data_IF_643717463637
#
_entry.id   IF_643717463637
#
_cell.length_a   1.000
_cell.length_b   1.000
_cell.length_c   1.000
_cell.angle_alpha   90.00
_cell.angle_beta   90.00
_cell.angle_gamma   90.00
#
_symmetry.space_group_name_H-M   'P 1'
#
loop_
_entity.id
_entity.type
_entity.pdbx_description
1 polymer ?
#
# COMPACT_ATOMS: atom_id res chain seq x y z
N UNK A 1 14.35 -27.90 -11.97
CA UNK A 1 13.91 -26.95 -11.31
C UNK A 1 13.04 -26.40 -12.50
N UNK A 2 12.01 -25.86 -12.02
CA UNK A 2 11.22 -25.06 -13.22
C UNK A 2 12.06 -23.95 -13.00
N UNK A 3 12.15 -23.41 -14.32
CA UNK A 3 12.80 -21.57 -13.98
C UNK A 3 11.37 -20.93 -13.55
N UNK A 4 11.81 -19.81 -12.94
CA UNK A 4 11.35 -19.12 -11.72
C UNK A 4 9.95 -18.27 -13.28
N UNK A 5 8.57 -18.33 -12.68
CA UNK A 5 7.74 -17.60 -13.33
C UNK A 5 7.14 -16.50 -12.22
N UNK A 6 7.26 -15.21 -12.80
CA UNK A 6 6.69 -14.31 -11.56
C UNK A 6 4.87 -14.62 -11.64
N UNK A 7 4.42 -14.28 -10.03
CA UNK A 7 3.62 -15.00 -9.58
C UNK A 7 1.91 -14.32 -10.39
N UNK A 8 2.02 -13.14 -10.90
CA UNK A 8 0.94 -12.97 -11.23
C UNK A 8 0.79 -13.03 -12.63
N UNK A 9 1.54 -13.68 -13.70
CA UNK A 9 2.08 -14.73 -14.76
C UNK A 9 1.43 -15.57 -14.65
N UNK A 10 2.18 -16.14 -13.15
CA UNK A 10 1.69 -17.70 -13.15
C UNK A 10 -0.03 -18.29 -13.44
N UNK A 11 -0.44 -16.95 -12.29
CA UNK A 11 -1.80 -16.68 -11.66
C UNK A 11 -2.33 -16.80 -13.28
N UNK A 12 -2.51 -15.81 -13.70
CA UNK A 12 -3.44 -15.51 -15.12
C UNK A 12 -3.10 -16.75 -16.07
N UNK A 13 -1.76 -17.55 -16.14
CA UNK A 13 -1.96 -18.57 -16.97
C UNK A 13 -2.94 -20.02 -16.39
N UNK A 14 -2.87 -20.30 -14.87
CA UNK A 14 -2.88 -21.30 -15.10
C UNK A 14 -4.86 -20.94 -14.39
N UNK A 15 -5.42 -19.62 -14.15
CA UNK A 15 -6.73 -19.48 -14.30
C UNK A 15 -7.07 -19.70 -15.90
N UNK A 16 -6.53 -19.39 -17.14
CA UNK A 16 -6.86 -19.33 -18.38
C UNK A 16 -6.80 -20.86 -18.79
N UNK A 17 -5.64 -21.69 -17.97
CA UNK A 17 -5.48 -23.02 -18.46
C UNK A 17 -6.39 -24.07 -17.96
N UNK A 18 -5.85 -23.43 -16.94
CA UNK A 18 -6.75 -24.82 -15.72
C UNK A 18 -8.08 -24.87 -15.46
N UNK A 19 -8.23 -23.29 -14.67
CA UNK A 19 -9.26 -23.44 -14.29
C UNK A 19 -11.20 -22.73 -14.67
N UNK A 20 -10.29 -22.00 -15.55
CA UNK A 20 -11.56 -21.53 -16.23
C UNK A 20 -12.26 -22.70 -17.64
N UNK A 21 -11.61 -23.56 -18.03
CA UNK A 21 -12.07 -24.84 -18.65
C UNK A 21 -13.07 -25.51 -17.52
N UNK A 22 -12.84 -25.49 -16.58
CA UNK A 22 -13.54 -26.66 -15.65
C UNK A 22 -14.93 -25.43 -15.48
N UNK A 23 -14.63 -24.52 -14.94
CA UNK A 23 -15.95 -23.38 -14.82
C UNK A 23 -16.78 -23.28 -15.94
N UNK A 24 -16.25 -23.20 -17.10
CA UNK A 24 -17.11 -23.32 -18.01
C UNK A 24 -18.55 -24.74 -18.81
N UNK A 25 -17.71 -26.08 -18.15
CA UNK A 25 -17.73 -26.84 -18.46
C UNK A 25 -18.70 -27.58 -17.09
N UNK A 26 -18.84 -27.25 -15.61
CA UNK A 26 -19.05 -27.91 -14.70
C UNK A 26 -20.47 -26.52 -13.89
N UNK A 27 -20.42 -25.29 -14.69
CA UNK A 27 -21.06 -24.21 -13.79
C UNK A 27 -21.41 -23.45 -14.49
N UNK A 28 -22.01 -24.34 -16.37
CA UNK A 28 -22.45 -22.99 -17.59
C UNK A 28 -23.29 -21.70 -17.05
N UNK A 29 -23.31 -20.70 -17.11
CA UNK A 29 -24.32 -19.67 -17.32
C UNK A 29 -23.86 -19.17 -15.73
N UNK A 30 -22.88 -19.25 -14.80
CA UNK A 30 -22.39 -18.68 -13.31
C UNK A 30 -21.70 -17.67 -13.59
N UNK A 31 -22.11 -16.48 -13.77
CA UNK A 31 -21.21 -14.91 -13.54
C UNK A 31 -20.21 -15.03 -13.01
N UNK A 32 -19.22 -14.76 -12.86
CA UNK A 32 -18.34 -14.30 -12.30
C UNK A 32 -17.02 -13.54 -12.57
N UNK A 33 -15.80 -13.12 -11.73
CA UNK A 33 -14.72 -12.17 -11.94
C UNK A 33 -13.55 -13.14 -11.38
N UNK A 34 -12.52 -12.83 -11.65
CA UNK A 34 -11.38 -13.71 -11.61
C UNK A 34 -10.28 -12.92 -11.80
N UNK A 35 -9.01 -12.85 -10.49
CA UNK A 35 -8.36 -11.81 -10.20
C UNK A 35 -7.21 -12.30 -8.99
N UNK A 36 -5.69 -12.18 -8.60
CA UNK A 36 -5.09 -11.96 -7.76
C UNK A 36 -5.14 -10.60 -7.65
N UNK A 37 -5.38 -10.47 -6.13
CA UNK A 37 -5.24 -9.14 -5.20
C UNK A 37 -5.16 -9.35 -3.81
N UNK A 38 -4.71 -8.36 -3.21
CA UNK A 38 -4.72 -8.41 -1.79
C UNK A 38 -2.69 -8.95 -1.52
N UNK A 39 -3.10 -9.47 0.05
CA UNK A 39 -1.53 -9.70 0.16
C UNK A 39 -0.49 -10.92 -0.82
N UNK A 40 0.53 -10.63 -1.20
CA UNK A 40 1.27 -11.81 -1.86
C UNK A 40 2.65 -10.66 -2.30
N UNK A 41 3.99 -10.95 -2.22
CA UNK A 41 5.14 -10.59 -3.02
C UNK A 41 4.65 -10.21 -4.85
N UNK A 42 3.93 -11.05 -5.37
CA UNK A 42 3.97 -11.19 -6.29
C UNK A 42 3.21 -10.60 -7.25
N UNK A 43 1.68 -9.59 -5.95
CA UNK A 43 0.80 -8.77 -6.38
C UNK A 43 1.14 -7.72 -6.64
N UNK A 44 2.09 -7.01 -6.02
CA UNK A 44 3.16 -6.35 -6.54
C UNK A 44 4.46 -6.29 -8.03
N UNK A 45 4.30 -7.76 -8.77
CA UNK A 45 5.72 -7.94 -9.12
C UNK A 45 7.25 -8.01 -8.47
N UNK A 46 7.09 -7.93 -6.70
CA UNK A 46 7.87 -8.10 -6.15
C UNK A 46 8.87 -9.06 -5.66
N UNK A 47 8.01 -10.42 -6.08
CA UNK A 47 8.35 -11.81 -5.80
C UNK A 47 9.92 -12.41 -6.60
N UNK A 48 10.03 -13.32 -6.15
CA UNK A 48 11.58 -13.31 -6.55
C UNK A 48 11.66 -14.90 -6.02
N UNK A 49 12.39 -16.09 -6.71
CA UNK A 49 12.48 -17.51 -6.08
C UNK A 49 12.60 -17.39 -4.62
N UNK A 50 13.06 -16.70 -3.90
CA UNK A 50 13.26 -16.79 -2.55
C UNK A 50 11.86 -16.55 -1.56
N UNK A 51 10.95 -16.03 -2.22
CA UNK A 51 9.46 -15.61 -2.00
C UNK A 51 8.19 -17.01 -2.26
N UNK A 52 9.38 -17.66 -2.78
CA UNK A 52 8.21 -18.54 -3.38
C UNK A 52 7.86 -20.02 -2.64
N UNK A 53 8.23 -19.67 -1.00
CA UNK A 53 8.23 -20.67 -0.39
C UNK A 53 6.77 -20.67 0.66
N UNK A 54 6.08 -19.76 0.56
CA UNK A 54 5.00 -19.25 1.41
C UNK A 54 4.11 -18.52 0.54
N UNK A 55 2.55 -18.93 0.53
CA UNK A 55 1.55 -18.28 -0.14
C UNK A 55 1.63 -17.55 -1.89
N UNK A 56 2.64 -18.66 -1.90
CA UNK A 56 2.62 -18.13 -3.55
C UNK A 56 2.75 -19.49 -4.64
N UNK A 57 2.39 -19.25 -5.86
CA UNK A 57 2.00 -21.04 -6.84
C UNK A 57 1.04 -20.72 -7.27
N UNK A 58 0.46 -21.95 -8.34
CA UNK A 58 -0.91 -21.66 -9.33
C UNK A 58 -1.92 -21.10 -8.30
N UNK A 59 -2.24 -20.56 -8.16
CA UNK A 59 -3.38 -19.55 -7.42
C UNK A 59 -4.86 -18.27 -7.97
N UNK A 60 -5.57 -18.50 -7.56
CA UNK A 60 -6.76 -17.24 -8.19
C UNK A 60 -7.41 -16.96 -7.33
N UNK A 61 -8.23 -15.57 -7.71
CA UNK A 61 -9.40 -15.59 -6.46
C UNK A 61 -10.69 -15.50 -7.48
N UNK A 62 -11.86 -16.40 -7.28
CA UNK A 62 -12.56 -16.55 -8.20
C UNK A 62 -13.68 -15.55 -6.93
N UNK A 63 -14.55 -14.18 -7.56
CA UNK A 63 -15.42 -13.49 -6.93
C UNK A 63 -16.89 -14.37 -7.50
N UNK A 64 -17.71 -14.61 -6.78
CA UNK A 64 -18.95 -14.49 -6.96
C UNK A 64 -20.04 -13.71 -6.59
N UNK A 65 -21.26 -13.15 -6.82
CA UNK A 65 -22.54 -13.01 -6.30
C UNK A 65 -22.83 -13.65 -4.84
N UNK A 66 -23.40 -12.99 -3.90
CA UNK A 66 -23.82 -13.39 -2.97
C UNK A 66 -24.37 -14.82 -2.97
N UNK A 67 -25.36 -14.98 -3.80
CA UNK A 67 -26.88 -16.08 -4.35
C UNK A 67 -25.49 -16.61 -4.56
N UNK A 68 -25.21 -16.79 -5.81
CA UNK A 68 -24.15 -17.68 -6.47
C UNK A 68 -23.10 -18.70 -5.44
N UNK A 69 -22.18 -17.49 -4.80
CA UNK A 69 -21.77 -18.09 -3.93
C UNK A 69 -22.25 -18.98 -2.45
N UNK A 70 -23.48 -18.51 -1.69
CA UNK A 70 -24.02 -19.53 -1.28
C UNK A 70 -24.66 -20.56 -1.94
N UNK A 71 -24.88 -20.84 -3.18
CA UNK A 71 -25.37 -21.80 -3.98
C UNK A 71 -24.34 -22.62 -4.26
N UNK A 72 -23.41 -22.33 -4.79
CA UNK A 72 -21.98 -23.19 -5.67
C UNK A 72 -20.87 -23.28 -5.06
N UNK A 73 -20.56 -22.48 -3.97
CA UNK A 73 -19.54 -22.68 -3.10
C UNK A 73 -18.85 -24.16 -2.97
N UNK A 74 -19.39 -24.95 -2.40
CA UNK A 74 -19.20 -26.35 -1.85
C UNK A 74 -19.02 -27.14 -3.13
N UNK A 75 -19.64 -27.03 -4.06
CA UNK A 75 -19.67 -27.68 -5.34
C UNK A 75 -18.65 -27.90 -6.49
N UNK A 76 -18.46 -26.13 -6.16
CA UNK A 76 -17.36 -25.64 -7.16
C UNK A 76 -15.86 -25.92 -6.72
N UNK A 77 -15.78 -25.52 -4.82
CA UNK A 77 -14.73 -25.98 -4.35
C UNK A 77 -14.16 -27.91 -4.90
N UNK A 78 -15.14 -28.61 -4.60
CA UNK A 78 -15.24 -29.90 -4.84
C UNK A 78 -14.53 -30.36 -6.18
N UNK A 79 -15.19 -29.73 -7.22
CA UNK A 79 -15.00 -29.12 -8.77
C UNK A 79 -13.33 -29.53 -8.77
N UNK A 80 -12.57 -28.06 -8.91
CA UNK A 80 -11.98 -27.77 -8.95
C UNK A 80 -10.66 -28.94 -8.00
N UNK A 81 -11.16 -29.33 -6.83
CA UNK A 81 -10.28 -30.36 -6.09
C UNK A 81 -10.33 -31.60 -6.61
N UNK A 82 -11.13 -31.97 -7.33
CA UNK A 82 -10.93 -33.17 -8.19
C UNK A 82 -10.35 -32.91 -9.78
N UNK A 83 -10.61 -31.94 -10.41
CA UNK A 83 -10.40 -32.14 -11.72
C UNK A 83 -8.74 -31.00 -11.95
N UNK A 84 -8.49 -30.03 -11.73
CA UNK A 84 -7.34 -29.37 -11.47
C UNK A 84 -5.68 -30.75 -11.60
N UNK A 85 -5.06 -30.10 -12.93
CA UNK A 85 -3.95 -30.73 -12.93
C UNK A 85 -2.83 -30.58 -11.88
N UNK A 86 -2.67 -31.79 -11.22
CA UNK A 86 -1.34 -31.98 -10.20
C UNK A 86 -0.40 -31.20 -9.79
N UNK A 87 0.52 -30.48 -11.08
CA UNK A 87 1.49 -29.63 -11.52
C UNK A 87 0.69 -28.96 -12.53
N UNK A 88 1.20 -27.38 -12.79
CA UNK A 88 1.15 -26.48 -13.32
C UNK A 88 2.60 -25.74 -13.69
N UNK A 89 3.05 -25.87 -15.14
CA UNK A 89 3.93 -25.09 -15.54
C UNK A 89 5.06 -25.67 -14.50
N UNK A 90 5.23 -26.53 -13.98
CA UNK A 90 6.49 -27.47 -13.34
C UNK A 90 6.14 -27.06 -11.45
N UNK A 91 4.81 -26.82 -11.01
CA UNK A 91 4.69 -26.27 -9.48
C UNK A 91 3.78 -27.46 -9.34
N UNK A 92 3.41 -28.06 -8.20
CA UNK A 92 2.35 -28.32 -7.41
C UNK A 92 1.21 -27.53 -7.84
N UNK A 93 -0.23 -27.43 -7.79
CA UNK A 93 -1.16 -27.47 -7.60
C UNK A 93 -2.31 -27.25 -6.10
N UNK A 94 -0.94 -28.14 -5.43
CA UNK A 94 -1.67 -28.74 -3.75
C UNK A 94 -0.38 -28.26 -3.37
N UNK A 95 -1.51 -27.38 -1.92
CA UNK A 95 -1.20 -27.10 -1.00
C UNK A 95 -1.07 -27.65 0.65
N UNK A 96 -0.27 -27.53 1.37
CA UNK A 96 -0.65 -27.87 2.96
C UNK A 96 -2.35 -26.99 3.20
N UNK A 97 -2.93 -27.97 4.45
CA UNK A 97 -3.51 -26.94 5.62
C UNK A 97 -2.62 -25.76 6.15
N UNK A 98 -4.04 -24.81 5.90
CA UNK A 98 -3.49 -23.39 6.62
C UNK A 98 -3.45 -24.09 7.85
N UNK A 99 -1.88 -23.40 8.13
CA UNK A 99 -1.63 -23.72 9.38
C UNK A 99 -1.98 -22.54 10.24
N UNK A 100 -2.68 -22.91 11.31
CA UNK A 100 -3.33 -22.03 12.58
C UNK A 100 -2.37 -21.57 13.73
N UNK A 101 -1.27 -21.94 13.68
CA UNK A 101 0.09 -21.56 14.33
C UNK A 101 0.73 -20.25 13.78
N UNK A 102 0.52 -20.30 11.98
CA UNK A 102 0.88 -19.54 11.59
C UNK A 102 0.22 -18.41 10.46
N UNK A 103 -0.39 -17.75 11.06
CA UNK A 103 -1.54 -17.33 10.17
C UNK A 103 -2.65 -17.65 8.77
N UNK A 104 -2.50 -19.09 9.25
CA UNK A 104 -3.24 -19.77 8.43
C UNK A 104 -2.02 -20.28 6.76
N UNK A 105 -0.51 -19.94 7.23
CA UNK A 105 0.17 -20.62 6.06
C UNK A 105 0.16 -21.57 5.08
N UNK A 106 0.65 -21.70 3.97
CA UNK A 106 0.00 -22.51 3.42
C UNK A 106 1.54 -22.80 2.23
N UNK A 107 1.73 -24.12 2.01
CA UNK A 107 2.69 -24.53 1.26
C UNK A 107 2.87 -24.78 0.38
N UNK A 108 3.63 -25.21 -1.14
CA UNK A 108 3.29 -25.99 -2.20
C UNK A 108 3.72 -27.24 -2.18
N UNK A 109 2.73 -28.47 -2.28
CA UNK A 109 3.32 -29.94 -1.76
C UNK A 109 2.77 -30.77 -2.38
N UNK A 110 3.69 -31.34 -3.63
CA UNK A 110 2.92 -32.77 -4.40
C UNK A 110 2.41 -33.11 -3.67
N UNK A 111 0.96 -33.53 -4.44
CA UNK A 111 -0.13 -34.68 -4.30
C UNK A 111 -0.08 -35.77 -5.07
N UNK A 112 0.46 -37.50 -4.94
CA UNK A 112 0.49 -38.13 -5.73
C UNK A 112 -0.98 -38.97 -6.26
N UNK A 113 -1.79 -38.95 -4.96
CA UNK A 113 -3.74 -39.19 -5.36
C UNK A 113 -4.05 -38.31 -4.68
N UNK A 114 -5.53 -38.49 -4.67
CA UNK A 114 -7.08 -37.67 -3.87
C UNK A 114 -6.87 -36.56 -4.51
N UNK A 115 -8.08 -35.84 -3.81
CA UNK A 115 -8.29 -34.58 -4.21
C UNK A 115 -6.73 -33.54 -4.18
N UNK A 116 -7.07 -32.00 -4.89
CA UNK A 116 -5.65 -31.18 -4.65
C UNK A 116 -6.47 -30.35 -3.42
N UNK A 117 -5.55 -30.06 -2.73
CA UNK A 117 -5.99 -28.53 -1.95
C UNK A 117 -5.61 -27.71 -2.55
N UNK A 118 -6.61 -26.75 -3.21
CA UNK A 118 -6.06 -26.08 -4.06
C UNK A 118 -6.29 -24.56 -3.71
N UNK A 119 -4.88 -23.93 -3.89
CA UNK A 119 -5.31 -22.31 -3.78
C UNK A 119 -6.18 -21.19 -4.71
N UNK A 120 -7.18 -21.66 -5.29
CA UNK A 120 -8.37 -21.10 -6.05
C UNK A 120 -9.42 -20.58 -5.05
N UNK A 121 -9.65 -19.54 -4.06
CA UNK A 121 -10.52 -18.82 -2.88
C UNK A 121 -11.69 -18.13 -3.84
N UNK A 122 -12.80 -18.95 -3.25
CA UNK A 122 -14.09 -18.49 -3.83
C UNK A 122 -14.73 -17.30 -2.90
N UNK A 123 -14.83 -16.37 -2.99
CA UNK A 123 -15.11 -14.92 -2.46
C UNK A 123 -16.41 -14.58 -3.31
N UNK A 124 -16.81 -13.44 -2.27
CA UNK A 124 -17.80 -12.64 -2.73
C UNK A 124 -16.63 -11.01 -2.75
N UNK A 125 -17.41 -10.24 -3.88
CA UNK A 125 -16.69 -8.58 -3.17
C UNK A 125 -16.79 -8.13 -2.55
N UNK A 126 -18.25 -7.93 -1.80
CA UNK A 126 -18.51 -7.49 -0.25
C UNK A 126 -17.58 -8.12 0.89
N UNK A 127 -17.50 -9.50 0.91
CA UNK A 127 -16.87 -10.80 1.77
C UNK A 127 -15.01 -9.93 1.65
N UNK A 128 -14.56 -9.81 0.62
CA UNK A 128 -12.90 -9.61 0.42
C UNK A 128 -13.00 -8.52 0.95
N UNK A 129 -13.48 -6.99 0.62
CA UNK A 129 -13.54 -5.58 0.97
C UNK A 129 -13.73 -5.90 2.84
N UNK A 130 -14.50 -6.59 3.01
CA UNK A 130 -15.07 -6.27 4.41
C UNK A 130 -13.62 -7.32 5.48
N UNK A 131 -12.93 -7.88 4.31
CA UNK A 131 -12.05 -8.91 5.47
C UNK A 131 -10.66 -8.13 5.58
N UNK A 132 -10.50 -7.59 4.18
CA UNK A 132 -9.00 -7.10 3.79
C UNK A 132 -9.04 -5.77 4.32
N UNK A 133 -10.38 -4.78 4.06
CA UNK A 133 -10.31 -3.38 4.61
C UNK A 133 -11.30 -3.03 5.88
N UNK A 134 -11.95 -3.84 6.53
CA UNK A 134 -13.04 -3.98 7.58
C UNK A 134 -14.28 -2.31 6.91
N UNK A 135 -14.51 -2.65 5.86
CA UNK A 135 -15.20 -1.59 5.00
C UNK A 135 -16.22 -2.48 3.95
N UNK A 136 -17.22 -2.08 4.00
CA UNK A 136 -18.67 -2.48 3.52
C UNK A 136 -18.87 -1.82 2.38
N UNK A 137 -18.71 -2.11 1.02
CA UNK A 137 -19.15 -1.83 -0.19
C UNK A 137 -20.38 -1.21 -0.63
N UNK A 138 -21.86 -2.16 0.31
CA UNK A 138 -22.97 -1.12 0.30
C UNK A 138 -22.59 0.31 0.76
N UNK A 139 -21.34 0.77 1.64
CA UNK A 139 -21.85 2.36 1.75
C UNK A 139 -20.74 2.91 0.94
N UNK A 140 -20.97 4.41 0.87
CA UNK A 140 -20.58 5.05 0.54
C UNK A 140 -19.19 5.33 1.17
N UNK A 141 -18.12 5.61 0.44
CA UNK A 141 -16.65 5.58 1.17
C UNK A 141 -16.60 7.32 0.99
N UNK A 142 -16.43 7.54 2.68
CA UNK A 142 -16.30 8.89 3.27
C UNK A 142 -15.06 9.58 3.56
N UNK A 143 -14.23 10.46 3.38
CA UNK A 143 -13.35 11.32 3.97
C UNK A 143 -12.76 10.59 4.95
N UNK A 144 -13.31 10.12 6.12
CA UNK A 144 -12.50 9.41 7.39
C UNK A 144 -12.30 8.17 7.19
N UNK A 145 -12.91 7.65 5.84
CA UNK A 145 -12.34 6.05 5.82
C UNK A 145 -11.07 5.87 5.01
N UNK A 146 -10.79 6.70 4.19
CA UNK A 146 -9.40 6.83 3.57
C UNK A 146 -8.22 7.29 4.32
N UNK A 147 -8.55 8.08 5.64
CA UNK A 147 -7.76 7.81 6.57
C UNK A 147 -7.20 6.64 7.28
N UNK A 148 -8.24 6.08 7.60
CA UNK A 148 -8.04 4.77 8.46
C UNK A 148 -7.49 3.11 7.77
N UNK A 149 -7.52 3.84 6.55
CA UNK A 149 -7.11 2.26 5.18
C UNK A 149 -5.62 2.56 4.97
N UNK A 150 -4.31 1.09 5.48
CA UNK A 150 -3.42 1.39 5.41
C UNK A 150 -2.92 0.83 3.81
N UNK A 151 -1.91 2.35 3.24
CA UNK A 151 -1.48 2.46 2.31
C UNK A 151 -1.08 0.98 1.63
N UNK A 152 -0.51 0.66 2.38
CA UNK A 152 -0.17 -1.25 1.90
C UNK A 152 -1.30 -1.95 0.95
N UNK A 153 -2.38 -2.00 1.96
CA UNK A 153 -3.77 -2.77 2.08
C UNK A 153 -4.40 -1.86 0.72
N UNK A 154 -4.59 -0.77 0.56
CA UNK A 154 -5.00 -0.08 -1.07
C UNK A 154 -3.43 -0.39 -2.21
N UNK A 155 -2.88 -0.67 -2.01
CA UNK A 155 -1.85 -0.60 -2.82
C UNK A 155 -2.28 -2.02 -3.47
N UNK A 156 -2.09 -2.91 -2.83
CA UNK A 156 -2.23 -4.29 -3.31
C UNK A 156 -3.89 -5.04 -3.39
N UNK A 157 -4.53 -4.13 -3.39
CA UNK A 157 -5.65 -4.30 -3.91
C UNK A 157 -6.02 -3.75 -5.20
N UNK A 158 -5.51 -2.40 -5.50
CA UNK A 158 -5.45 -1.93 -7.11
C UNK A 158 -4.24 -2.34 -7.98
N UNK A 159 -3.05 -2.72 -7.42
CA UNK A 159 -2.08 -2.96 -8.27
C UNK A 159 -2.07 -4.52 -8.97
N UNK A 160 -2.84 -5.49 -8.04
CA UNK A 160 -3.45 -6.71 -8.76
C UNK A 160 -3.70 -6.99 -9.96
N UNK A 161 -3.93 -8.63 -10.44
CA UNK A 161 -4.51 -8.56 -11.85
C UNK A 161 -6.21 -9.05 -12.00
N UNK A 162 -6.74 -8.45 -12.99
CA UNK A 162 -8.01 -9.08 -12.89
C UNK A 162 -7.98 -9.95 -14.42
N UNK A 163 -8.50 -11.30 -14.29
CA UNK A 163 -8.24 -11.62 -15.39
C UNK A 163 -9.68 -12.10 -16.47
N UNK A 164 -10.56 -12.04 -15.82
CA UNK A 164 -12.05 -12.01 -15.96
C UNK A 164 -12.96 -11.34 -15.19
N UNK A 165 -14.36 -10.68 -15.67
CA UNK A 165 -15.00 -9.96 -14.94
C UNK A 165 -16.14 -8.89 -15.71
N UNK A 166 -17.02 -10.23 -14.80
CA UNK A 166 -18.48 -10.19 -15.23
C UNK A 166 -19.37 -9.70 -14.10
N UNK A 167 -19.15 -9.65 -12.80
CA UNK A 167 -19.56 -9.12 -11.61
C UNK A 167 -19.38 -7.78 -11.26
N UNK A 168 -18.18 -6.96 -11.97
CA UNK A 168 -18.13 -5.76 -11.13
C UNK A 168 -17.12 -5.66 -10.63
N UNK A 169 -15.80 -6.35 -10.87
CA UNK A 169 -14.41 -6.22 -10.19
C UNK A 169 -13.71 -5.12 -9.84
N UNK A 170 -13.68 -4.70 -11.60
CA UNK A 170 -12.79 -3.93 -12.03
C UNK A 170 -13.41 -2.44 -11.68
N UNK A 171 -15.39 -1.97 -11.97
CA UNK A 171 -15.48 -1.11 -11.34
C UNK A 171 -15.42 -1.38 -9.49
N UNK A 172 -15.34 -2.11 -8.87
CA UNK A 172 -15.08 -2.13 -7.47
C UNK A 172 -13.66 -1.60 -7.13
N UNK A 173 -12.53 -2.03 -7.51
CA UNK A 173 -11.20 -1.87 -7.76
C UNK A 173 -10.77 0.15 -8.22
N UNK A 174 -11.89 0.09 -9.37
CA UNK A 174 -11.56 1.80 -9.61
C UNK A 174 -11.88 2.75 -8.77
N UNK A 175 -13.36 2.53 -7.36
CA UNK A 175 -13.46 3.25 -6.33
C UNK A 175 -12.03 3.51 -5.50
N UNK A 176 -10.95 2.63 -5.71
CA UNK A 176 -9.85 2.57 -4.70
C UNK A 176 -8.39 3.17 -5.32
N UNK A 177 -8.70 3.35 -6.27
CA UNK A 177 -7.78 3.85 -7.41
C UNK A 177 -7.11 4.77 -6.96
N UNK A 178 -7.19 5.90 -6.11
CA UNK A 178 -6.25 6.85 -5.28
C UNK A 178 -7.38 7.42 -4.58
N UNK A 179 -6.76 8.59 -3.91
CA UNK A 179 -6.87 9.45 -2.64
C UNK A 179 -8.24 10.20 -3.23
N UNK A 180 -9.64 10.73 -2.70
CA UNK A 180 -10.02 11.91 -3.49
C UNK A 180 -9.41 13.14 -3.29
N UNK A 181 -9.30 14.27 -4.14
CA UNK A 181 -8.60 15.42 -4.18
C UNK A 181 -8.56 15.97 -2.43
N UNK A 182 -9.11 16.38 -2.08
CA UNK A 182 -8.88 16.95 -0.50
C UNK A 182 -8.54 16.36 0.77
N UNK A 183 -8.72 15.00 0.77
CA UNK A 183 -7.97 13.93 1.62
C UNK A 183 -6.18 13.63 0.72
N UNK A 184 -6.54 13.85 -0.19
CA UNK A 184 -4.75 13.93 -0.89
C UNK A 184 -4.16 15.51 -0.29
N UNK A 185 -4.66 16.01 -0.61
CA UNK A 185 -4.23 17.60 0.15
C UNK A 185 -3.70 17.68 1.05
N UNK A 186 -4.72 17.08 1.92
CA UNK A 186 -4.81 16.83 3.60
C UNK A 186 -3.54 16.14 3.96
N UNK A 187 -3.44 14.80 3.17
CA UNK A 187 -2.32 14.08 3.60
C UNK A 187 -0.92 14.07 3.44
N UNK A 188 -0.82 15.15 2.17
CA UNK A 188 0.33 15.94 1.38
C UNK A 188 0.50 17.15 2.90
N UNK A 189 -0.51 17.79 3.21
CA UNK A 189 -0.28 18.62 3.99
C UNK A 189 0.13 18.32 5.64
N UNK A 190 -0.18 17.06 6.15
CA UNK A 190 0.13 16.36 7.00
C UNK A 190 1.75 16.15 6.81
N UNK A 191 2.14 15.40 5.63
CA UNK A 191 3.81 15.16 5.69
C UNK A 191 4.56 16.49 5.55
N UNK A 192 3.99 17.43 4.99
CA UNK A 192 5.02 18.69 5.35
C UNK A 192 4.96 19.70 6.60
N UNK A 193 3.88 19.36 7.29
CA UNK A 193 3.83 19.59 8.13
C UNK A 193 5.01 18.66 9.69
N UNK A 194 4.91 17.33 9.28
CA UNK A 194 5.63 16.67 10.02
C UNK A 194 6.94 16.86 9.83
N UNK A 195 7.63 16.56 8.49
CA UNK A 195 9.01 17.25 7.90
C UNK A 195 9.18 18.88 8.89
N UNK A 196 8.17 19.78 8.59
CA UNK A 196 8.35 21.43 8.97
C UNK A 196 8.69 21.04 10.44
N UNK A 197 8.47 20.19 11.24
CA UNK A 197 8.47 20.24 12.69
C UNK A 197 9.78 19.86 13.27
N UNK A 198 10.37 18.95 12.40
CA UNK A 198 11.71 17.99 12.88
C UNK A 198 12.53 18.39 11.96
N UNK A 199 12.86 19.10 10.97
CA UNK A 199 13.45 19.67 9.95
C UNK A 199 15.00 20.15 10.42
N UNK A 200 14.30 21.61 11.54
CA UNK A 200 15.10 21.51 12.38
C UNK A 200 15.80 20.97 13.39
N UNK A 201 15.11 20.20 13.65
CA UNK A 201 15.65 18.92 15.32
C UNK A 201 17.13 18.00 14.89
N UNK A 202 16.93 17.87 13.32
CA UNK A 202 18.37 16.78 13.68
C UNK A 202 19.54 17.46 13.23
N UNK A 203 19.78 18.57 13.09
CA UNK A 203 21.08 19.23 13.75
C UNK A 203 20.90 20.12 14.43
N UNK A 204 20.08 20.54 15.33
CA UNK A 204 20.39 20.32 16.62
C UNK A 204 20.64 19.36 17.93
N UNK A 205 20.08 18.03 17.86
CA UNK A 205 20.03 16.82 17.82
C UNK A 205 22.36 16.85 18.27
N UNK A 206 22.45 17.42 16.67
CA UNK A 206 23.76 16.50 16.49
C UNK A 206 25.04 17.83 17.57
N UNK A 207 24.06 19.24 17.22
CA UNK A 207 25.19 20.45 17.46
C UNK A 207 25.13 20.48 19.02
N UNK A 208 24.18 19.70 20.00
CA UNK A 208 24.72 19.02 21.12
C UNK A 208 25.09 18.01 21.07
N UNK A 209 25.63 17.27 20.53
CA UNK A 209 26.75 16.39 20.43
C UNK A 209 25.71 14.88 20.31
N UNK A 210 24.72 14.66 20.19
CA UNK A 210 24.18 13.85 20.35
C UNK A 210 23.65 13.36 18.45
N UNK A 211 24.92 12.87 18.04
CA UNK A 211 24.99 12.40 16.72
C UNK A 211 23.36 11.02 16.47
N UNK A 212 23.61 10.04 17.60
CA UNK A 212 22.96 8.83 17.48
C UNK A 212 20.99 10.01 17.27
N UNK A 213 20.77 10.77 18.16
CA UNK A 213 19.49 11.35 17.74
C UNK A 213 19.33 12.09 16.18
N UNK A 214 20.69 12.62 16.47
CA UNK A 214 20.72 12.96 14.70
C UNK A 214 20.49 12.51 13.89
N UNK A 215 20.97 11.26 13.74
CA UNK A 215 20.55 10.04 12.95
C UNK A 215 19.46 8.94 12.94
N UNK A 216 18.65 9.18 13.99
CA UNK A 216 17.31 8.47 14.28
C UNK A 216 16.53 9.56 13.77
N UNK A 217 16.50 11.52 13.56
CA UNK A 217 15.46 12.17 13.15
C UNK A 217 15.88 12.09 11.59
N UNK A 218 17.12 12.59 11.00
CA UNK A 218 17.27 12.52 9.92
C UNK A 218 17.28 11.00 9.06
N UNK A 219 17.19 10.07 9.26
CA UNK A 219 16.02 8.79 9.17
C UNK A 219 14.65 8.68 9.27
N UNK A 220 13.77 9.46 9.96
CA UNK A 220 12.49 9.80 10.05
C UNK A 220 12.64 10.59 8.48
N UNK A 221 12.72 11.94 8.38
CA UNK A 221 13.27 12.72 7.69
C UNK A 221 13.39 12.41 6.28
N UNK A 222 13.84 11.43 5.75
CA UNK A 222 14.26 10.72 5.28
C UNK A 222 12.92 9.55 4.56
N UNK A 223 12.46 9.20 5.35
CA UNK A 223 11.50 8.36 5.42
C UNK A 223 10.27 9.15 4.95
N UNK A 224 10.18 10.50 5.59
CA UNK A 224 8.85 11.49 5.58
C UNK A 224 9.09 11.86 4.13
N UNK A 225 10.33 12.35 3.55
CA UNK A 225 11.01 12.73 2.13
C UNK A 225 10.16 11.92 0.94
N UNK A 226 10.61 10.72 1.59
CA UNK A 226 10.39 9.34 0.47
C UNK A 226 8.68 9.38 0.52
N UNK A 227 8.22 9.44 1.32
CA UNK A 227 6.58 8.92 1.55
C UNK A 227 5.64 10.85 0.35
N UNK A 228 6.03 12.02 0.94
CA UNK A 228 5.56 12.59 -0.16
C UNK A 228 5.81 12.71 -1.66
N UNK A 229 7.16 11.94 -1.62
CA UNK A 229 7.31 12.01 -3.30
C UNK A 229 5.93 10.24 -3.74
N UNK A 230 6.04 9.38 -2.84
CA UNK A 230 4.78 8.62 -3.13
C UNK A 230 3.35 9.28 -3.21
N UNK A 231 3.17 10.19 -2.49
CA UNK A 231 1.98 10.99 -2.32
C UNK A 231 1.97 12.18 -3.61
N UNK A 232 3.22 12.60 -3.75
CA UNK A 232 2.90 13.94 -5.07
C UNK A 232 3.16 12.98 -6.67
N UNK A 233 3.69 11.69 -6.52
CA UNK A 233 3.32 10.81 -7.87
C UNK A 233 2.05 9.91 -7.98
N UNK A 234 1.15 9.89 -7.10
CA UNK A 234 -0.28 9.29 -6.73
C UNK A 234 -0.25 8.20 -6.65
N UNK A 235 0.70 7.59 -6.18
CA UNK A 235 1.17 6.33 -5.70
C UNK A 235 1.30 5.57 -4.29
N UNK A 236 0.15 5.30 -3.74
CA UNK A 236 0.19 3.96 -2.17
C UNK A 236 1.48 3.71 -1.98
N UNK A 237 2.20 4.20 -1.07
CA UNK A 237 3.60 3.60 -0.46
C UNK A 237 3.16 1.94 -0.22
N UNK A 238 4.16 0.94 -0.46
CA UNK A 238 4.05 -0.48 -0.25
C UNK A 238 4.36 -0.86 1.19
N UNK A 239 4.11 -2.19 1.55
CA UNK A 239 4.81 -2.57 2.71
C UNK A 239 6.07 -2.30 3.44
N UNK A 240 6.57 -2.15 4.31
CA UNK A 240 7.95 -1.61 4.99
C UNK A 240 8.85 -1.89 4.01
N UNK A 241 9.10 -3.46 3.89
CA UNK A 241 10.21 -4.35 2.98
C UNK A 241 10.28 -3.90 1.84
N UNK A 242 9.77 -3.50 0.87
CA UNK A 242 9.27 -2.98 -0.29
C UNK A 242 9.22 -1.75 -0.46
N UNK A 243 9.62 -0.67 0.69
CA UNK A 243 9.26 1.03 0.82
C UNK A 243 10.57 1.19 -0.59
N UNK A 244 12.03 1.10 -0.62
CA UNK A 244 13.20 1.55 -1.03
C UNK A 244 13.03 0.82 -2.30
N UNK A 245 12.65 -0.40 -3.01
CA UNK A 245 11.98 -0.96 -3.97
C UNK A 245 11.10 -0.32 -4.66
N UNK A 246 10.03 0.03 -3.90
CA UNK A 246 8.66 0.34 -5.12
C UNK A 246 9.52 2.27 -5.15
N UNK A 247 10.01 2.35 -4.06
CA UNK A 247 10.40 4.19 -4.22
C UNK A 247 11.31 4.21 -5.33
N UNK A 248 12.43 3.73 -5.92
CA UNK A 248 12.92 3.55 -6.85
C UNK A 248 12.33 3.55 -8.58
N UNK A 249 11.21 2.84 -8.37
CA UNK A 249 9.96 2.95 -9.84
C UNK A 249 9.69 4.13 -9.82
N UNK A 250 9.44 5.48 -8.66
CA UNK A 250 9.08 6.61 -8.82
C UNK A 250 10.26 7.47 -10.03
N UNK A 251 9.85 8.69 -10.26
CA UNK A 251 10.25 9.24 -11.33
C UNK A 251 11.43 10.22 -9.86
N UNK A 252 10.93 10.56 -9.10
CA UNK A 252 11.97 11.57 -8.59
C UNK A 252 13.29 10.27 -7.24
N UNK A 253 13.27 9.17 -7.96
CA UNK A 253 13.92 8.47 -7.24
C UNK A 253 15.34 8.34 -8.15
N UNK A 254 15.54 8.68 -9.41
CA UNK A 254 16.92 8.87 -9.77
C UNK A 254 17.68 9.99 -9.58
N UNK A 255 16.71 11.24 -8.68
CA UNK A 255 17.73 12.21 -8.30
C UNK A 255 17.76 11.97 -6.89
N UNK A 256 16.74 11.93 -5.98
CA UNK A 256 16.79 11.75 -4.59
C UNK A 256 17.54 10.13 -4.34
N UNK A 257 18.05 9.40 -4.58
CA UNK A 257 18.41 8.03 -4.26
C UNK A 257 20.46 9.07 -3.94
N UNK A 258 20.73 9.54 -4.49
CA UNK A 258 21.84 9.98 -5.38
C UNK A 258 21.89 11.18 -3.66
N UNK A 259 21.12 11.80 -2.73
CA UNK A 259 21.33 12.16 -1.83
C UNK A 259 20.75 11.56 -0.49
N UNK A 260 19.99 10.70 -0.46
CA UNK A 260 19.16 10.17 0.47
C UNK A 260 19.62 9.39 0.91
N UNK A 261 20.76 8.29 -0.04
CA UNK A 261 21.51 7.34 0.50
C UNK A 261 22.77 7.65 1.13
N UNK A 262 23.66 8.37 0.60
CA UNK A 262 24.22 9.42 1.53
C UNK A 262 24.20 10.03 2.71
N UNK A 263 22.48 10.48 2.45
CA UNK A 263 22.23 10.96 4.04
C UNK A 263 22.16 10.16 5.29
N UNK A 264 21.17 8.90 5.17
CA UNK A 264 21.31 7.57 5.56
C UNK A 264 22.94 7.08 6.27
N UNK A 265 24.05 6.91 5.60
CA UNK A 265 25.47 6.42 5.90
C UNK A 265 25.97 7.87 6.56
N UNK A 266 25.43 8.96 6.45
CA UNK A 266 26.19 10.13 7.28
C UNK A 266 27.04 9.97 8.38
N UNK A 267 28.13 9.87 9.11
CA UNK A 267 28.62 9.84 10.16
C UNK A 267 28.21 11.32 11.32
N UNK A 268 28.50 12.36 9.99
CA UNK A 268 28.31 13.70 10.93
C UNK A 268 27.09 14.32 10.54
N UNK A 269 26.16 15.06 11.34
CA UNK A 269 25.28 15.59 11.27
C UNK A 269 24.88 16.81 10.00
N UNK A 270 26.56 17.27 9.67
CA UNK A 270 26.52 18.34 8.67
C UNK A 270 26.24 18.04 7.69
N UNK A 271 26.65 17.08 7.55
CA UNK A 271 26.85 15.71 6.42
C UNK A 271 25.29 15.82 5.49
N UNK A 272 24.88 15.28 6.85
CA UNK A 272 23.53 14.50 6.72
C UNK A 272 22.53 15.50 6.50
N UNK A 273 22.57 16.80 6.82
CA UNK A 273 21.74 17.81 6.68
C UNK A 273 22.14 18.51 5.59
N UNK A 274 23.15 18.87 5.05
CA UNK A 274 23.64 18.99 3.57
C UNK A 274 22.99 18.28 2.39
N UNK A 275 22.78 17.02 2.68
CA UNK A 275 22.01 15.70 1.91
C UNK A 275 20.66 15.89 2.02
N UNK A 276 20.28 16.02 3.14
CA UNK A 276 18.82 16.27 3.38
C UNK A 276 18.23 17.80 2.64
N UNK A 277 19.15 18.91 3.15
CA UNK A 277 18.37 20.16 2.14
C UNK A 277 18.14 19.79 1.14
N UNK A 278 19.17 19.35 0.09
CA UNK A 278 19.49 18.91 -1.52
C UNK A 278 17.96 18.24 -1.45
N UNK A 279 17.76 17.37 -0.71
CA UNK A 279 16.17 16.72 -1.17
C UNK A 279 14.88 17.99 -0.39
N UNK A 280 14.95 18.23 0.61
CA UNK A 280 14.12 19.62 0.69
C UNK A 280 13.80 20.69 -0.73
N UNK A 281 14.68 20.91 -1.13
CA UNK A 281 14.74 22.00 -2.23
C UNK A 281 13.89 21.19 -3.52
N UNK A 282 14.56 20.15 -3.59
CA UNK A 282 13.98 19.11 -4.71
C UNK A 282 12.28 18.83 -4.28
N UNK A 283 12.14 18.39 -3.00
CA UNK A 283 10.61 18.45 -3.29
C UNK A 283 9.41 19.57 -3.27
N UNK A 284 10.13 21.27 -2.78
CA UNK A 284 9.76 22.26 -2.53
C UNK A 284 9.63 22.82 -4.29
N UNK A 285 10.65 22.23 -5.35
CA UNK A 285 10.22 22.20 -6.45
C UNK A 285 9.14 21.21 -7.21
N UNK A 286 9.23 20.27 -7.01
CA UNK A 286 8.19 19.29 -7.14
C UNK A 286 6.95 19.61 -6.79
N UNK A 287 6.45 20.23 -5.60
CA UNK A 287 5.31 20.90 -5.02
C UNK A 287 4.98 21.99 -5.94
N UNK A 288 5.73 22.90 -6.04
CA UNK A 288 5.33 24.21 -6.73
C UNK A 288 5.24 23.37 -8.70
N UNK A 289 5.34 21.95 -9.10
CA UNK A 289 5.34 22.03 -10.37
C UNK A 289 3.66 21.29 -10.63
N UNK A 290 3.08 21.07 -8.88
CA UNK A 290 1.99 20.71 -9.46
C UNK A 290 1.24 21.17 -9.29
N UNK A 291 1.24 22.13 -9.12
CA UNK A 291 -0.18 23.63 -9.59
C UNK A 291 -1.01 23.83 -8.09
N UNK A 292 -0.57 22.95 -6.88
CA UNK A 292 -1.74 22.73 -6.06
C UNK A 292 -2.20 24.19 -5.14
N UNK A 293 -0.92 25.01 -5.23
CA UNK A 293 -1.28 26.48 -4.06
C UNK A 293 -0.16 27.48 -5.12
N UNK A 294 -0.05 28.80 -4.80
CA UNK A 294 0.66 29.51 -4.90
C UNK A 294 2.18 28.92 -5.03
N UNK A 295 2.97 29.48 -5.64
CA UNK A 295 4.60 29.47 -5.76
C UNK A 295 5.11 29.53 -4.44
N UNK A 296 5.87 28.40 -3.93
CA UNK A 296 6.34 29.39 -2.55
C UNK A 296 7.86 29.41 -2.60
N UNK A 297 9.04 29.10 -1.75
CA UNK A 297 10.61 29.37 -2.01
C UNK A 297 10.65 27.94 -1.67
N UNK A 298 11.68 28.08 -2.83
CA UNK A 298 12.15 26.91 -2.99
C UNK A 298 13.79 26.08 -2.79
N UNK A 299 14.32 27.26 -1.84
CA UNK A 299 15.53 27.21 -1.16
C UNK A 299 15.15 27.61 -0.04
N UNK A 300 16.11 26.00 0.68
CA UNK A 300 16.28 26.13 2.34
C UNK A 300 16.60 27.65 3.20
N UNK A 301 16.56 27.80 4.30
CA UNK A 301 17.27 29.36 4.97
C UNK A 301 17.46 28.68 6.26
N UNK A 302 18.46 29.52 6.78
CA UNK A 302 18.76 29.47 8.32
C UNK A 302 17.35 29.49 9.49
N UNK A 303 17.09 28.74 10.53
CA UNK A 303 16.31 28.37 11.04
C UNK A 303 16.51 29.57 12.50
N UNK A 304 15.47 30.54 12.07
CA UNK A 304 15.21 31.70 12.95
C UNK A 304 16.73 32.27 12.96
N UNK A 305 17.84 32.32 12.43
CA UNK A 305 18.88 32.76 12.92
C UNK A 305 20.00 31.85 12.94
N UNK A 306 19.32 30.52 13.39
CA UNK A 306 20.63 29.10 14.11
C UNK A 306 21.02 28.85 13.05
N UNK A 307 22.67 28.07 12.68
CA UNK A 307 23.20 27.72 11.53
C UNK A 307 21.87 26.25 10.76
N UNK A 308 20.98 25.99 11.42
CA UNK A 308 20.26 24.72 11.15
C UNK A 308 19.56 24.91 9.74
N UNK A 309 19.23 24.53 8.58
CA UNK A 309 18.75 25.04 7.23
C UNK A 309 17.52 24.52 7.54
N UNK A 310 16.53 24.76 6.57
CA UNK A 310 14.98 24.44 6.84
C UNK A 310 14.27 25.16 5.87
N UNK A 311 13.26 24.17 5.06
CA UNK A 311 12.60 24.57 4.25
C UNK A 311 11.37 25.00 4.19
N UNK A 312 11.25 25.25 5.41
CA UNK A 312 10.06 25.43 6.47
C UNK A 312 8.82 24.66 5.77
N UNK A 313 8.38 23.34 6.04
CA UNK A 313 7.06 22.84 5.54
C UNK A 313 6.18 23.11 6.10
N UNK A 314 5.95 23.68 7.50
CA UNK A 314 4.73 24.32 7.40
C UNK A 314 4.27 25.50 6.24
N UNK A 315 4.90 26.22 5.97
CA UNK A 315 4.68 26.79 4.62
C UNK A 315 3.66 25.86 3.47
N UNK A 316 4.32 25.16 3.40
CA UNK A 316 4.01 24.31 1.93
C UNK A 316 2.24 23.43 2.67
N UNK A 317 2.50 22.92 4.21
CA UNK A 317 0.69 22.40 5.02
C UNK A 317 -0.19 23.86 4.57
N UNK A 318 0.28 25.04 5.01
CA UNK A 318 -0.80 25.99 5.79
C UNK A 318 -1.25 25.91 4.16
N UNK A 319 -0.25 26.36 3.09
CA UNK A 319 -1.03 26.84 2.02
C UNK A 319 -2.18 25.62 1.20
N UNK A 320 -1.44 24.52 1.48
CA UNK A 320 -2.50 23.22 0.78
C UNK A 320 -3.95 23.29 1.70
N UNK A 321 -3.35 23.22 3.15
CA UNK A 321 -4.57 23.38 3.79
C UNK A 321 -5.64 24.67 3.24
N UNK A 322 -5.21 25.73 3.06
CA UNK A 322 -5.91 27.15 2.55
C UNK A 322 -6.72 26.38 1.32
N UNK A 323 -6.27 25.59 0.25
CA UNK A 323 -6.88 24.73 -0.99
C UNK A 323 -8.33 24.18 -0.75
N UNK A 324 -8.22 23.48 0.58
CA UNK A 324 -9.12 22.64 1.01
C UNK A 324 -10.48 23.06 1.15
N UNK A 325 -11.58 22.23 0.20
CA UNK A 325 -12.81 22.52 -0.30
C UNK A 325 -14.11 21.84 0.62
N UNK A 326 -13.84 20.60 0.59
CA UNK A 326 -14.43 19.42 1.15
C UNK A 326 -14.83 20.19 2.57
N UNK A 327 -16.36 19.98 3.23
CA UNK A 327 -16.12 20.33 4.54
C UNK A 327 -15.59 19.69 5.25
N UNK A 328 -15.67 18.57 5.29
CA UNK A 328 -15.51 17.22 6.67
C UNK A 328 -13.25 17.64 6.39
N UNK A 329 -12.92 17.71 5.11
CA UNK A 329 -11.74 17.94 5.50
C UNK A 329 -11.42 19.08 6.26
N UNK A 330 -11.80 20.45 5.56
CA UNK A 330 -11.64 21.55 6.41
C UNK A 330 -11.79 21.63 7.52
N UNK A 331 -12.37 20.80 8.51
CA UNK A 331 -12.87 20.70 9.94
C UNK A 331 -11.28 20.14 10.43
N UNK A 332 -10.91 18.51 9.96
CA UNK A 332 -9.49 18.12 9.88
C UNK A 332 -8.22 18.78 10.22
N UNK A 333 -8.49 19.69 9.16
CA UNK A 333 -7.12 20.46 9.25
C UNK A 333 -7.47 21.66 9.79
N UNK A 334 -8.33 22.16 10.68
CA UNK A 334 -7.91 23.45 11.64
C UNK A 334 -7.81 22.57 13.12
N UNK A 335 -7.73 21.51 13.16
CA UNK A 335 -6.72 20.57 14.39
C UNK A 335 -5.14 20.40 13.93
N UNK A 336 -4.50 20.11 15.06
CA UNK A 336 -2.94 19.77 14.51
C UNK A 336 -3.14 18.46 13.60
N UNK A 337 -2.24 18.75 12.43
CA UNK A 337 -2.72 17.58 11.41
C UNK A 337 -1.94 15.89 11.42
N UNK A 338 -2.63 15.38 12.27
CA UNK A 338 -2.70 14.16 12.19
C UNK A 338 -1.99 13.08 11.18
N UNK A 339 -2.61 13.27 10.12
CA UNK A 339 -2.46 12.26 8.68
C UNK A 339 -3.54 11.20 8.31
N UNK A 340 -2.80 10.51 7.65
CA UNK A 340 -3.70 8.63 7.72
C UNK A 340 -3.17 7.51 9.08
N UNK A 341 -3.76 6.54 8.87
CA UNK A 341 -2.73 5.98 9.87
C UNK A 341 -1.01 5.38 9.60
N UNK A 342 -0.86 5.65 8.18
CA UNK A 342 0.50 5.11 7.90
C UNK A 342 1.32 6.54 7.89
N UNK A 343 0.89 7.57 8.42
CA UNK A 343 1.34 8.64 9.04
C UNK A 343 1.73 8.69 10.14
N UNK A 344 0.88 8.73 11.08
CA UNK A 344 1.24 8.77 12.72
C UNK A 344 1.16 7.24 13.23
N UNK A 345 1.67 5.98 12.58
CA UNK A 345 1.79 4.90 12.89
C UNK A 345 2.50 3.88 11.41
N UNK A 346 3.77 3.11 12.48
CA UNK A 346 4.31 2.12 12.09
C UNK A 346 4.34 0.36 12.44
N UNK A 347 3.09 0.34 13.34
CA UNK A 347 2.67 -0.78 13.97
C UNK A 347 1.96 -1.63 13.05
N UNK A 348 2.73 -2.48 12.85
CA UNK A 348 2.46 -4.44 12.11
C UNK A 348 1.27 -4.33 12.49
N UNK A 349 1.05 -4.79 13.64
CA UNK A 349 -0.67 -5.17 13.80
C UNK A 349 -1.61 -4.09 13.41
N UNK A 350 -1.29 -2.97 14.20
CA UNK A 350 -2.44 -2.01 13.46
C UNK A 350 -2.66 -1.62 12.39
N UNK A 351 -1.34 -1.88 11.16
CA UNK A 351 -1.44 -1.44 9.61
C UNK A 351 -1.90 -3.14 8.88
N UNK A 352 -1.70 -4.18 9.88
CA UNK A 352 -2.23 -5.12 9.03
C UNK A 352 -3.88 -5.70 9.64
N UNK A 353 -3.69 -6.06 10.77
CA UNK A 353 -5.19 -6.20 11.56
C UNK A 353 -6.69 -5.33 10.92
N UNK A 354 -7.23 -5.61 9.86
CA UNK A 354 -8.44 -4.32 9.47
C UNK A 354 -9.21 -4.17 11.12
N UNK A 355 -9.19 -5.17 11.64
CA UNK A 355 -10.44 -4.91 13.07
C UNK A 355 -10.21 -3.36 13.96
N UNK A 356 -8.86 -2.95 13.88
CA UNK A 356 -8.16 -1.64 14.27
C UNK A 356 -9.44 -0.62 13.86
N UNK A 357 -9.45 -0.54 12.58
CA UNK A 357 -10.45 0.74 11.85
C UNK A 357 -11.46 1.18 12.39
N UNK A 358 -12.32 -0.08 13.19
CA UNK A 358 -13.44 1.32 14.03
C UNK A 358 -12.88 2.05 15.27
N UNK A 359 -12.20 1.04 15.38
CA UNK A 359 -11.22 2.08 16.50
C UNK A 359 -11.26 3.27 16.32
N UNK A 360 -9.84 3.12 15.03
CA UNK A 360 -9.90 4.55 14.69
C UNK A 360 -10.34 5.52 13.95
N UNK A 361 -11.48 5.22 13.27
CA UNK A 361 -12.59 6.01 13.09
C UNK A 361 -12.45 7.40 13.91
N UNK A 362 -12.83 7.36 15.59
CA UNK A 362 -12.59 7.88 16.60
C UNK A 362 -11.65 9.43 16.65
N UNK A 363 -10.50 9.04 15.94
CA UNK A 363 -9.70 10.07 15.86
C UNK A 363 -9.84 11.20 15.24
N UNK A 364 -10.71 10.63 13.86
CA UNK A 364 -11.21 11.75 12.93
C UNK A 364 -12.33 12.68 13.23
N UNK A 365 -13.28 11.48 13.76
CA UNK A 365 -14.54 12.71 14.50
C UNK A 365 -14.90 13.12 15.78
N UNK A 366 -13.52 13.43 16.46
CA UNK A 366 -12.93 14.70 17.45
C UNK A 366 -13.53 16.19 16.88
N UNK A 367 -13.33 16.00 15.12
CA UNK A 367 -13.89 17.04 14.60
C UNK A 367 -14.88 17.72 14.93
N UNK A 368 -16.15 17.13 15.32
CA UNK A 368 -17.54 16.76 14.99
C UNK A 368 -17.73 17.93 16.44
N UNK A 369 -16.77 17.65 17.90
CA UNK A 369 -17.20 18.10 18.58
C UNK A 369 -16.85 19.44 18.84
#
# INVERSE_FOLDING_TARGET
>A
MANFIPGLRLSAEFFQEAVAPILATDFPGMSYSAALLGSGSEVLGFDTEMSSDHHWGPRVMLFLREADHARYHTALHHSLSQQLPRTFRGYPTNFTPPDPKDSGTQLLRAAETGPINHRVDILTLRGFWLDYLNFDLDHELETVDWLTFPEQKLRSSVAGAVFHDEIGLQAVRDRFAYYPHDVWLYLLAADWARLGQEEHLMGRAGDAGDEIGAALIGTRLVRDVMHLCFLMERQYAPYPKWFGTAFKQLTAATRLLTVLQPALSAVRWQEREAHLVTAFEYLASRHNQLGLTETLPEKAAPFFGRPFRVIGGEKFSHALCAHLTDPTVRRLARLPLIGSIDQFSDNTDLLSDPRWRLALLNLWQVAEA
#
